data_IF_497200034363
#
_entry.id   IF_497200034363
#
_cell.length_a   1.000
_cell.length_b   1.000
_cell.length_c   1.000
_cell.angle_alpha   90.00
_cell.angle_beta   90.00
_cell.angle_gamma   90.00
#
_symmetry.space_group_name_H-M   'P 1'
#
loop_
_entity.id
_entity.type
_entity.pdbx_description
1 polymer ?
#
# COMPACT_ATOMS: atom_id res chain seq x y z
N UNK A 1 0.01 9.27 9.55
CA UNK A 1 0.33 8.87 8.47
C UNK A 1 1.38 7.81 8.04
N UNK A 2 1.12 6.84 7.24
CA UNK A 2 2.09 5.14 6.73
C UNK A 2 2.33 5.41 5.15
N UNK A 3 3.84 5.36 4.94
CA UNK A 3 4.49 5.57 3.84
C UNK A 3 5.07 3.73 3.57
N UNK A 4 4.35 3.39 2.28
CA UNK A 4 4.48 2.33 2.28
C UNK A 4 5.28 2.16 0.46
N UNK A 5 6.32 1.05 -0.02
CA UNK A 5 6.50 0.75 -0.68
C UNK A 5 6.22 -0.85 -1.79
N UNK A 6 6.04 -1.04 -2.87
CA UNK A 6 6.13 -2.26 -3.53
C UNK A 6 6.50 -2.02 -4.69
N UNK A 7 6.78 -3.25 -5.12
CA UNK A 7 6.90 -3.25 -6.71
C UNK A 7 5.97 -4.50 -7.26
N UNK A 8 5.31 -3.84 -8.41
CA UNK A 8 4.25 -4.24 -9.15
C UNK A 8 4.70 -4.82 -10.43
N UNK A 9 3.76 -5.63 -10.94
CA UNK A 9 4.38 -6.71 -12.81
C UNK A 9 3.76 -5.50 -13.72
N UNK A 10 2.43 -5.29 -13.47
CA UNK A 10 1.71 -3.97 -14.34
C UNK A 10 0.78 -2.63 -13.30
N UNK A 11 1.36 -1.67 -13.63
CA UNK A 11 0.75 -0.63 -13.05
C UNK A 11 -0.50 -0.19 -12.83
N UNK A 12 -1.39 -0.57 -14.18
CA UNK A 12 -2.56 -0.24 -14.27
C UNK A 12 -3.82 -1.55 -13.87
N UNK A 13 -3.09 -2.95 -14.01
CA UNK A 13 -3.65 -3.73 -13.12
C UNK A 13 -3.80 -3.56 -11.65
N UNK A 14 -2.29 -3.19 -10.93
CA UNK A 14 -2.55 -2.61 -9.49
C UNK A 14 -3.27 -1.68 -9.27
N UNK A 15 -3.52 -0.22 -10.05
CA UNK A 15 -4.44 0.30 -9.98
C UNK A 15 -5.78 -0.17 -9.59
N UNK A 16 -6.10 -0.92 -10.52
CA UNK A 16 -7.53 -1.62 -10.51
C UNK A 16 -8.01 -2.14 -9.43
N UNK A 17 -7.05 -3.16 -8.87
CA UNK A 17 -7.19 -4.19 -7.70
C UNK A 17 -7.41 -3.08 -6.06
N UNK A 18 -5.92 -2.41 -6.10
CA UNK A 18 -5.68 -1.35 -5.30
C UNK A 18 -7.01 -0.39 -5.06
N UNK A 19 -7.58 0.12 -6.04
CA UNK A 19 -8.89 0.57 -5.92
C UNK A 19 -10.20 0.62 -5.44
N UNK A 20 -10.24 -0.66 -5.78
CA UNK A 20 -11.26 -1.26 -6.04
C UNK A 20 -11.17 -2.61 -4.05
N UNK A 21 -11.03 -3.83 -4.65
CA UNK A 21 -11.46 -5.10 -3.39
C UNK A 21 -9.96 -4.73 -2.03
N UNK A 22 -8.97 -3.95 -3.15
CA UNK A 22 -8.13 -3.33 -2.13
C UNK A 22 -8.07 -2.36 -1.18
N UNK A 23 -9.17 -1.24 -1.91
CA UNK A 23 -9.58 -0.08 -0.96
C UNK A 23 -10.45 -0.71 0.52
N UNK A 24 -11.43 -1.49 -0.11
CA UNK A 24 -12.43 -1.93 0.63
C UNK A 24 -11.95 -2.62 1.81
N UNK A 25 -11.13 -3.44 1.77
CA UNK A 25 -9.93 -4.61 2.54
C UNK A 25 -9.17 -3.04 4.01
N UNK A 26 -8.61 -2.33 2.94
CA UNK A 26 -8.30 -1.31 4.05
C UNK A 26 -9.12 -0.64 4.74
N UNK A 27 -10.29 -0.42 4.32
CA UNK A 27 -11.68 0.18 5.40
C UNK A 27 -11.56 -0.41 6.29
N UNK A 28 -11.94 -1.68 6.25
CA UNK A 28 -12.37 -2.62 7.40
C UNK A 28 -11.18 -2.59 8.37
N UNK A 29 -9.69 -2.27 8.22
CA UNK A 29 -8.88 -2.27 9.03
C UNK A 29 -8.22 -0.66 9.47
N UNK A 30 -9.33 0.31 8.94
CA UNK A 30 -9.22 1.87 9.90
C UNK A 30 -8.57 2.68 8.88
N UNK A 31 -8.17 2.31 7.13
CA UNK A 31 -7.80 3.07 6.45
C UNK A 31 -8.58 4.59 5.65
N UNK A 32 -8.07 5.67 5.88
CA UNK A 32 -9.25 6.58 5.95
C UNK A 32 -8.89 6.91 4.01
N UNK A 33 -7.72 6.85 3.45
CA UNK A 33 -7.11 7.62 2.13
C UNK A 33 -5.66 6.54 2.09
N UNK A 34 -5.36 7.19 0.61
CA UNK A 34 -4.48 6.73 -0.13
C UNK A 34 -3.67 7.45 -1.08
N UNK A 35 -2.60 8.27 -1.39
CA UNK A 35 -2.18 8.42 -2.55
C UNK A 35 -1.12 7.77 -2.91
N UNK A 36 -1.02 7.31 -4.25
CA UNK A 36 -0.19 6.65 -5.22
C UNK A 36 0.73 7.83 -5.71
N UNK A 37 1.67 7.35 -6.02
CA UNK A 37 3.43 7.69 -6.43
C UNK A 37 4.01 6.69 -7.25
N UNK A 38 4.59 6.96 -8.46
CA UNK A 38 5.39 5.92 -9.16
C UNK A 38 6.79 6.69 -9.13
N UNK A 39 7.75 5.61 -9.19
CA UNK A 39 8.73 6.09 -8.62
C UNK A 39 9.60 6.56 -10.14
N UNK A 40 10.44 7.60 -9.91
CA UNK A 40 10.74 8.79 -11.04
C UNK A 40 12.11 7.96 -11.82
N UNK A 41 12.48 6.34 -11.44
CA UNK A 41 13.37 5.57 -12.06
C UNK A 41 13.23 4.04 -11.88
N UNK A 42 12.65 3.58 -11.29
CA UNK A 42 11.81 2.08 -11.50
C UNK A 42 10.46 2.40 -11.92
N UNK A 43 10.62 1.60 -13.32
CA UNK A 43 9.26 1.05 -13.42
C UNK A 43 8.39 0.24 -12.77
N UNK A 44 8.34 -0.28 -11.85
CA UNK A 44 7.80 -1.23 -11.47
C UNK A 44 7.86 -0.98 -10.00
N UNK A 45 8.42 -0.14 -9.45
CA UNK A 45 8.56 0.76 -8.17
C UNK A 45 6.57 1.51 -7.54
N UNK A 46 6.49 1.40 -6.66
CA UNK A 46 5.12 2.27 -6.30
C UNK A 46 5.33 2.64 -4.87
N UNK A 47 4.96 3.96 -5.17
CA UNK A 47 5.52 3.90 -3.35
C UNK A 47 3.65 4.74 -2.75
N UNK A 48 2.73 4.27 -1.77
CA UNK A 48 1.86 5.23 -1.13
C UNK A 48 1.80 6.07 0.13
N UNK A 49 1.06 7.17 0.19
CA UNK A 49 0.93 7.42 1.42
C UNK A 49 -0.18 6.82 1.82
N UNK A 50 -0.38 6.48 3.03
CA UNK A 50 -2.00 5.90 3.73
C UNK A 50 -1.99 6.86 4.95
N UNK A 51 -3.57 7.49 4.73
CA UNK A 51 -4.31 8.11 5.95
C UNK A 51 -4.32 6.71 6.82
N UNK A 52 -3.93 6.36 7.70
CA UNK A 52 -3.45 5.48 8.44
C UNK A 52 -2.48 5.27 9.61
N UNK A 53 -2.71 4.05 11.07
CA UNK A 53 -1.94 4.15 11.73
C UNK A 53 -1.11 2.63 11.63
N UNK A 54 0.20 2.17 12.44
CA UNK A 54 0.90 1.63 12.52
C UNK A 54 -0.31 0.13 12.29
N UNK A 55 -0.56 0.10 13.88
CA UNK A 55 -1.66 -0.54 14.23
C UNK A 55 -3.07 -1.17 13.42
N UNK A 56 -3.34 -0.27 12.15
CA UNK A 56 -4.47 -0.73 11.55
C UNK A 56 -3.77 -1.13 10.46
N UNK A 57 -2.00 -0.86 10.26
CA UNK A 57 -1.80 -1.71 8.90
C UNK A 57 -1.25 -2.77 9.30
N UNK A 58 -0.47 -2.92 10.58
CA UNK A 58 0.19 -4.20 11.01
C UNK A 58 -1.57 -5.40 11.33
N UNK A 59 -2.72 -5.04 11.14
CA UNK A 59 -3.63 -5.57 11.07
C UNK A 59 -4.52 -6.29 9.26
N UNK A 60 -4.16 -5.75 9.21
CA UNK A 60 -4.14 -5.72 6.98
C UNK A 60 -2.84 -6.37 6.69
N UNK A 61 -2.09 -6.32 7.29
CA UNK A 61 -1.14 -7.48 6.62
C UNK A 61 -1.17 -8.59 7.51
N UNK A 62 -1.30 -9.04 8.48
CA UNK A 62 -1.91 -10.30 8.98
C UNK A 62 -3.07 -10.78 8.96
N UNK A 63 -4.37 -10.19 8.34
CA UNK A 63 -5.55 -10.97 6.95
C UNK A 63 -5.29 -11.90 6.30
N UNK A 64 -5.67 -12.90 6.61
CA UNK A 64 -5.38 -14.03 5.74
C UNK A 64 -6.29 -13.83 4.45
N UNK A 65 -6.97 -13.20 4.08
CA UNK A 65 -7.61 -12.57 2.94
C UNK A 65 -7.31 -11.30 2.35
N UNK A 66 -5.74 -10.93 2.77
CA UNK A 66 -5.25 -9.84 1.90
C UNK A 66 -3.94 -10.70 0.74
N UNK A 67 -3.41 -11.29 1.18
CA UNK A 67 -2.37 -12.18 0.38
C UNK A 67 -2.71 -12.58 -1.13
N UNK A 68 -4.06 -12.94 -1.11
CA UNK A 68 -4.75 -13.36 -2.68
C UNK A 68 -5.04 -11.62 -3.12
N UNK A 69 -5.31 -10.86 -2.55
CA UNK A 69 -5.84 -9.82 -3.18
C UNK A 69 -4.25 -8.94 -3.39
N UNK A 70 -3.31 -9.18 -2.88
CA UNK A 70 -2.17 -8.40 -3.40
C UNK A 70 -1.39 -9.40 -4.57
N UNK A 71 -1.26 -10.60 -4.68
CA UNK A 71 -1.51 -11.69 -5.81
C UNK A 71 -2.21 -11.37 -7.01
N UNK A 72 -3.68 -10.89 -7.14
CA UNK A 72 -4.31 -10.41 -8.24
C UNK A 72 -3.40 -9.00 -8.98
N UNK A 73 -3.69 -8.33 -7.31
CA UNK A 73 -2.66 -6.76 -8.14
C UNK A 73 -1.41 -6.84 -8.35
N UNK A 74 -0.26 -8.16 -9.01
CA UNK A 74 0.26 -8.40 -9.24
C UNK A 74 2.07 -7.68 -8.60
N UNK A 75 1.57 -7.76 -7.10
CA UNK A 75 2.66 -7.62 -6.36
C UNK A 75 3.67 -8.64 -6.80
N UNK A 76 5.25 -7.97 -6.77
CA UNK A 76 6.50 -8.78 -7.31
C UNK A 76 6.89 -9.18 -5.29
N UNK A 77 6.59 -8.45 -4.73
CA UNK A 77 7.27 -8.38 -3.28
C UNK A 77 6.39 -8.25 -2.50
N UNK A 78 6.29 -8.42 -1.29
CA UNK A 78 5.41 -8.08 -0.12
C UNK A 78 5.93 -6.65 0.04
N UNK A 79 4.67 -5.82 -0.36
CA UNK A 79 4.87 -4.34 0.38
C UNK A 79 5.48 -4.15 1.41
N UNK A 80 6.38 -2.86 1.81
CA UNK A 80 7.17 -2.49 2.99
C UNK A 80 7.04 -1.39 3.57
N UNK A 81 5.91 -1.27 4.64
CA UNK A 81 6.18 0.10 5.32
C UNK A 81 7.51 0.42 5.87
N UNK A 82 7.37 2.21 5.55
CA UNK A 82 8.52 2.55 6.44
C UNK A 82 8.00 3.27 7.94
N UNK A 83 9.17 3.30 8.97
CA UNK A 83 8.86 3.86 10.06
C UNK A 83 9.23 5.36 10.24
N UNK A 84 8.30 5.83 10.68
CA UNK A 84 8.08 7.37 10.83
C UNK A 84 9.32 7.26 12.01
N UNK A 85 10.16 8.86 11.28
CA UNK A 85 11.76 8.92 12.40
C UNK A 85 11.23 10.40 12.81
N UNK A 86 10.34 11.13 12.12
CA UNK A 86 10.26 12.41 12.89
C UNK A 86 10.04 13.51 11.61
N UNK A 87 9.63 15.07 11.84
CA UNK A 87 8.90 15.74 10.93
C UNK A 87 10.01 17.31 11.57
N UNK A 88 9.62 18.16 10.53
CA UNK A 88 10.31 19.56 11.10
C UNK A 88 9.86 20.54 10.12
N UNK A 89 9.54 22.27 10.54
CA UNK A 89 8.87 22.56 9.64
C UNK A 89 9.75 22.97 8.49
N UNK A 90 10.93 23.19 8.52
CA UNK A 90 11.67 23.15 6.70
C UNK A 90 12.99 22.36 6.80
#
# INVERSE_FOLDING_TARGET
MLLATTQVEEFDRFMEVFTTAGAEKRKEHGCKGASIFRDPSEDDRVWVIFVWDEAGWQSFVSDPAVPPIMKEAGHKSRPQAAQFAGSCDA
#
